data_IF_409790975928
#
_entry.id   IF_409790975928
#
_cell.length_a   1.000
_cell.length_b   1.000
_cell.length_c   1.000
_cell.angle_alpha   90.00
_cell.angle_beta   90.00
_cell.angle_gamma   90.00
#
_symmetry.space_group_name_H-M   'P 1'
#
loop_
_entity.id
_entity.type
_entity.pdbx_description
1 polymer ?
#
# COMPACT_ATOMS: atom_id res chain seq x y z
N UNK A 1 0.71 94.73 -0.07
CA UNK A 1 0.76 94.74 -1.34
C UNK A 1 1.07 93.20 -1.97
N UNK A 2 0.21 92.58 -3.00
CA UNK A 2 -0.13 92.88 -4.25
C UNK A 2 -1.48 91.38 -4.08
N UNK A 3 -2.41 92.10 -4.17
CA UNK A 3 -3.22 90.53 -5.29
C UNK A 3 -3.19 89.71 -6.02
N UNK A 4 -3.34 88.36 -6.14
CA UNK A 4 -3.79 87.65 -7.08
C UNK A 4 -3.65 87.01 -8.18
N UNK A 5 -4.14 86.20 -9.11
CA UNK A 5 -5.32 84.78 -8.86
C UNK A 5 -5.10 83.69 -9.81
N UNK A 6 -5.49 82.71 -10.21
CA UNK A 6 -5.84 81.51 -11.19
C UNK A 6 -4.65 80.39 -11.06
N UNK A 7 -5.12 79.17 -10.56
CA UNK A 7 -6.35 77.91 -11.81
C UNK A 7 -6.25 76.94 -11.15
N UNK A 8 -7.72 76.27 -11.20
CA UNK A 8 -8.88 74.93 -10.25
C UNK A 8 -8.37 74.54 -11.84
N UNK A 9 -7.62 73.68 -11.58
CA UNK A 9 -7.42 72.58 -12.96
C UNK A 9 -7.59 70.77 -12.04
N UNK A 10 -8.87 70.76 -11.98
CA UNK A 10 -9.25 69.40 -12.21
C UNK A 10 -8.72 68.49 -13.28
N UNK A 11 -8.37 67.84 -12.51
CA UNK A 11 -7.71 66.43 -13.07
C UNK A 11 -8.66 65.14 -12.85
N UNK A 12 -8.99 64.54 -13.81
CA UNK A 12 -9.82 63.31 -13.91
C UNK A 12 -8.66 62.23 -14.08
N UNK A 13 -8.75 61.96 -13.02
CA UNK A 13 -8.34 60.17 -12.95
C UNK A 13 -9.11 59.80 -13.68
N UNK A 14 -8.49 58.88 -15.03
CA UNK A 14 -8.71 57.67 -15.51
C UNK A 14 -8.58 56.49 -14.74
N UNK A 15 -9.61 55.93 -14.13
CA UNK A 15 -9.21 54.13 -13.38
C UNK A 15 -8.89 53.54 -14.68
N UNK A 16 -7.70 52.46 -14.77
CA UNK A 16 -7.75 51.91 -15.95
C UNK A 16 -8.65 50.32 -15.25
N UNK A 17 -9.13 49.92 -16.36
CA UNK A 17 -10.02 48.56 -16.29
C UNK A 17 -8.97 47.54 -16.41
N UNK A 18 -8.51 47.13 -14.81
CA UNK A 18 -7.89 45.78 -15.18
C UNK A 18 -8.16 44.85 -15.54
N UNK A 19 -7.91 44.24 -16.90
CA UNK A 19 -8.44 43.02 -17.74
C UNK A 19 -8.31 41.74 -16.41
N UNK A 20 -9.26 41.42 -15.43
CA UNK A 20 -9.08 40.29 -15.17
C UNK A 20 -8.73 38.98 -15.80
N UNK A 21 -7.35 38.54 -15.59
CA UNK A 21 -6.28 37.45 -16.06
C UNK A 21 -7.48 36.51 -15.58
N UNK A 22 -7.51 35.33 -16.66
CA UNK A 22 -8.67 33.79 -16.14
C UNK A 22 -7.45 33.35 -15.16
N UNK A 23 -7.34 33.17 -14.35
CA UNK A 23 -7.43 32.02 -13.38
C UNK A 23 -6.82 31.30 -13.78
N UNK A 24 -6.00 30.48 -13.65
CA UNK A 24 -5.40 29.15 -13.87
C UNK A 24 -6.45 28.45 -13.66
N UNK A 25 -6.95 27.81 -14.50
CA UNK A 25 -7.95 26.38 -14.13
C UNK A 25 -6.98 25.56 -13.14
N UNK A 26 -7.45 25.73 -11.90
CA UNK A 26 -7.43 24.41 -10.76
C UNK A 26 -7.43 22.86 -11.50
N UNK A 27 -5.83 22.42 -12.27
CA UNK A 27 -6.00 21.07 -12.46
C UNK A 27 -7.05 20.40 -11.62
N UNK A 28 -7.99 20.25 -12.70
CA UNK A 28 -8.82 19.28 -11.66
C UNK A 28 -8.25 17.81 -11.58
N UNK A 29 -8.88 17.22 -10.42
CA UNK A 29 -7.86 16.17 -9.87
C UNK A 29 -8.19 14.77 -11.00
N UNK A 30 -7.41 13.94 -10.96
CA UNK A 30 -7.78 13.19 -11.93
C UNK A 30 -8.64 12.18 -11.65
N UNK A 31 -9.35 11.60 -12.29
CA UNK A 31 -10.51 10.81 -11.53
C UNK A 31 -10.25 9.54 -11.76
N UNK A 32 -10.07 8.25 -11.29
CA UNK A 32 -9.59 6.89 -11.46
C UNK A 32 -10.29 6.37 -12.30
N UNK A 33 -9.43 5.60 -13.16
CA UNK A 33 -10.40 4.83 -14.06
C UNK A 33 -11.88 3.82 -13.99
N UNK A 34 -12.60 3.99 -14.59
CA UNK A 34 -14.24 3.63 -14.96
C UNK A 34 -13.91 2.10 -15.28
N UNK A 35 -13.38 1.68 -16.27
CA UNK A 35 -13.04 0.44 -16.85
C UNK A 35 -11.67 -0.40 -16.32
N UNK A 36 -12.05 -1.57 -16.70
CA UNK A 36 -10.51 -1.99 -16.73
C UNK A 36 -9.42 -1.74 -17.78
N UNK A 37 -8.18 -1.95 -17.34
CA UNK A 37 -7.19 -1.57 -18.21
C UNK A 37 -7.16 -3.53 -18.76
N UNK A 38 -6.37 -3.38 -19.79
CA UNK A 38 -5.89 -4.36 -20.72
C UNK A 38 -4.89 -4.97 -19.75
N UNK A 39 -4.92 -6.72 -19.72
CA UNK A 39 -3.99 -7.48 -19.41
C UNK A 39 -3.03 -7.76 -19.93
N UNK A 40 -1.36 -7.91 -19.44
CA UNK A 40 -0.86 -8.49 -20.38
C UNK A 40 -0.68 -9.71 -19.75
N UNK A 41 -0.89 -10.28 -18.55
CA UNK A 41 -1.03 -11.30 -18.25
C UNK A 41 -1.94 -12.52 -17.73
N UNK A 42 -1.87 -13.71 -18.54
CA UNK A 42 -2.62 -14.27 -18.62
C UNK A 42 -3.72 -15.21 -17.37
N UNK A 43 -4.51 -15.24 -17.46
CA UNK A 43 -5.64 -15.44 -15.98
C UNK A 43 -5.32 -16.71 -15.35
N UNK A 44 -4.65 -18.38 -16.54
CA UNK A 44 -4.25 -18.70 -15.96
C UNK A 44 -2.90 -18.81 -15.12
N UNK A 45 -1.96 -17.91 -15.41
CA UNK A 45 -0.64 -17.86 -15.22
C UNK A 45 -1.21 -16.90 -13.76
N UNK A 46 -1.29 -15.88 -13.83
CA UNK A 46 -1.91 -15.22 -12.11
C UNK A 46 -2.61 -16.39 -10.91
N UNK A 47 -3.05 -17.09 -11.57
CA UNK A 47 -3.72 -18.55 -10.46
C UNK A 47 -2.84 -19.13 -10.23
N UNK A 48 -2.11 -20.08 -11.20
CA UNK A 48 -0.84 -20.68 -10.80
C UNK A 48 -0.24 -20.23 -9.62
N UNK A 49 0.26 -19.19 -9.40
CA UNK A 49 0.95 -18.19 -8.21
C UNK A 49 0.28 -18.26 -7.08
N UNK A 50 -1.42 -18.43 -7.06
CA UNK A 50 -1.83 -18.19 -5.82
C UNK A 50 -1.92 -19.58 -4.85
N UNK A 51 -1.76 -19.55 -3.30
CA UNK A 51 -1.66 -20.18 -2.82
C UNK A 51 -2.94 -20.31 -1.62
N UNK A 52 -3.46 -21.26 -1.43
CA UNK A 52 -4.66 -21.35 0.10
C UNK A 52 -4.10 -22.71 0.68
N UNK A 53 -3.72 -22.34 1.80
CA UNK A 53 -2.72 -23.89 2.44
C UNK A 53 -3.69 -24.75 2.90
N UNK A 54 -5.08 -23.92 3.56
CA UNK A 54 -6.10 -25.05 3.84
C UNK A 54 -6.97 -25.08 2.91
N UNK A 55 -7.23 -25.02 1.73
CA UNK A 55 -8.05 -24.64 0.75
C UNK A 55 -9.04 -23.56 0.99
N UNK A 56 -9.96 -23.26 0.16
CA UNK A 56 -11.06 -22.51 -0.11
C UNK A 56 -12.40 -23.51 0.63
N UNK A 57 -12.51 -22.87 2.05
CA UNK A 57 -13.83 -23.82 2.70
C UNK A 57 -14.95 -23.22 2.81
N UNK A 58 -15.19 -22.27 2.67
CA UNK A 58 -16.52 -21.79 2.05
C UNK A 58 -16.94 -20.83 3.68
N UNK A 59 -15.71 -20.43 4.43
CA UNK A 59 -15.70 -19.69 6.18
C UNK A 59 -16.94 -18.45 5.51
N UNK A 60 -17.02 -18.17 6.82
CA UNK A 60 -18.20 -17.47 7.24
C UNK A 60 -17.55 -15.53 6.76
N UNK A 61 -16.34 -15.65 6.88
CA UNK A 61 -15.91 -14.46 6.50
C UNK A 61 -15.46 -14.01 5.40
N UNK A 62 -15.40 -14.97 4.12
CA UNK A 62 -14.95 -14.94 3.25
C UNK A 62 -13.58 -15.62 3.32
N UNK A 63 -13.41 -14.62 2.03
CA UNK A 63 -11.60 -14.44 1.38
C UNK A 63 -11.02 -13.68 2.01
N UNK A 64 -9.50 -14.11 2.71
CA UNK A 64 -8.67 -12.65 2.90
C UNK A 64 -7.46 -13.19 1.90
N UNK A 65 -7.26 -12.45 0.94
CA UNK A 65 -6.31 -12.13 -0.13
C UNK A 65 -4.90 -11.50 0.87
N UNK A 66 -3.64 -12.35 0.81
CA UNK A 66 -1.89 -11.85 1.64
C UNK A 66 -1.66 -11.74 0.27
N UNK A 67 -0.84 -10.47 0.06
CA UNK A 67 -0.06 -9.62 -0.90
C UNK A 67 1.32 -9.33 0.23
N UNK A 68 2.29 -10.39 -0.73
CA UNK A 68 4.15 -9.99 0.06
C UNK A 68 4.29 -8.67 -0.38
N UNK A 69 5.50 -8.41 0.17
CA UNK A 69 6.24 -7.29 0.21
C UNK A 69 8.10 -7.41 -1.20
N UNK A 70 8.82 -6.74 -1.35
CA UNK A 70 10.03 -6.82 -2.22
C UNK A 70 11.07 -7.89 -1.69
N UNK A 71 11.29 -8.33 -2.89
CA UNK A 71 12.65 -9.44 -1.74
C UNK A 71 12.20 -10.87 -1.59
N UNK A 72 11.02 -10.86 -1.19
CA UNK A 72 10.13 -12.00 -0.68
C UNK A 72 9.22 -13.07 -1.69
N UNK A 73 8.57 -13.93 -0.99
CA UNK A 73 7.47 -14.66 -1.49
C UNK A 73 6.12 -14.87 -0.65
N UNK A 74 5.06 -14.95 -1.18
CA UNK A 74 3.76 -15.49 -0.46
C UNK A 74 4.15 -16.72 0.67
N UNK A 75 4.70 -17.48 0.32
CA UNK A 75 5.06 -18.45 1.67
C UNK A 75 5.74 -17.74 3.12
N UNK A 76 7.08 -17.05 2.60
CA UNK A 76 8.22 -16.15 3.24
C UNK A 76 7.35 -15.54 4.24
N UNK A 77 6.87 -14.73 3.54
CA UNK A 77 6.01 -13.25 4.23
C UNK A 77 4.76 -14.15 4.99
N UNK A 78 4.38 -15.20 4.43
CA UNK A 78 2.62 -15.49 5.38
C UNK A 78 2.42 -17.01 5.64
N UNK A 79 3.62 -17.84 4.89
CA UNK A 79 3.24 -18.98 5.36
C UNK A 79 3.06 -20.15 6.93
N UNK A 80 4.15 -19.17 8.00
CA UNK A 80 4.07 -19.71 9.63
C UNK A 80 3.52 -18.17 10.22
N UNK A 81 2.79 -17.07 9.29
CA UNK A 81 2.80 -16.05 10.16
C UNK A 81 1.30 -16.26 10.74
N UNK A 82 0.99 -15.03 11.82
CA UNK A 82 -0.39 -15.45 12.32
C UNK A 82 -1.62 -14.83 11.59
N UNK A 83 -1.44 -14.56 10.64
CA UNK A 83 -2.43 -14.19 9.10
C UNK A 83 -2.90 -15.58 8.64
N UNK A 84 -1.95 -16.17 8.27
CA UNK A 84 -2.59 -17.86 7.98
C UNK A 84 -3.10 -18.85 9.27
N UNK A 85 -2.33 -18.68 10.47
CA UNK A 85 -2.41 -19.59 11.76
C UNK A 85 -4.04 -18.93 12.09
N UNK A 86 -4.21 -17.81 12.14
CA UNK A 86 -5.50 -17.06 13.47
C UNK A 86 -6.71 -17.09 12.53
N UNK A 87 -6.28 -16.49 11.48
CA UNK A 87 -7.76 -16.45 10.76
C UNK A 87 -8.51 -17.09 10.48
N UNK A 88 -8.42 -18.41 10.18
CA UNK A 88 -8.88 -19.23 9.84
C UNK A 88 -10.03 -20.06 11.03
N UNK A 89 -9.74 -19.56 11.99
CA UNK A 89 -9.79 -20.41 13.73
C UNK A 89 -10.50 -19.05 14.77
N UNK A 90 -10.17 -17.95 14.16
CA UNK A 90 -10.92 -16.70 15.03
C UNK A 90 -12.38 -16.25 14.02
N UNK A 91 -13.51 -16.02 14.81
CA UNK A 91 -15.31 -15.80 14.29
C UNK A 91 -14.51 -14.81 13.55
N UNK A 92 -15.39 -14.11 12.46
CA UNK A 92 -16.27 -15.73 11.88
C UNK A 92 -15.26 -16.44 10.90
N UNK A 93 -13.94 -16.95 10.99
CA UNK A 93 -13.21 -17.36 10.49
C UNK A 93 -13.18 -16.72 9.06
N UNK A 94 -11.94 -17.53 7.97
CA UNK A 94 -11.45 -16.81 6.86
C UNK A 94 -10.98 -17.95 5.90
N UNK A 95 -11.34 -17.85 4.95
CA UNK A 95 -10.07 -18.86 3.89
C UNK A 95 -9.04 -18.08 3.70
N UNK A 96 -7.79 -17.96 3.96
CA UNK A 96 -6.67 -17.42 3.48
C UNK A 96 -5.86 -17.74 2.16
N UNK A 97 -5.44 -17.27 1.30
CA UNK A 97 -5.06 -17.35 0.72
C UNK A 97 -3.80 -16.13 0.24
N UNK A 98 -2.74 -16.47 -0.61
CA UNK A 98 -1.62 -15.92 -0.27
C UNK A 98 -1.25 -15.89 -2.00
N UNK A 99 -0.32 -14.97 -2.80
CA UNK A 99 0.19 -14.96 -3.60
C UNK A 99 2.08 -15.26 -3.28
N UNK A 100 2.30 -15.37 -4.61
CA UNK A 100 4.07 -15.88 -4.67
C UNK A 100 3.96 -14.79 -6.80
N UNK A 101 4.70 -13.66 -6.09
CA UNK A 101 4.37 -12.27 -7.07
C UNK A 101 6.07 -12.98 -8.23
N UNK A 102 6.15 -13.35 -9.45
CA UNK A 102 7.31 -13.56 -10.54
C UNK A 102 8.48 -12.86 -9.68
N UNK A 103 10.13 -13.10 -9.57
CA UNK A 103 10.78 -12.66 -9.02
C UNK A 103 10.74 -11.97 -8.00
N UNK A 104 10.78 -12.41 -7.02
CA UNK A 104 10.14 -12.15 -5.52
C UNK A 104 9.30 -10.70 -5.60
N UNK A 105 8.80 -9.95 -5.94
CA UNK A 105 8.02 -8.97 -6.48
C UNK A 105 9.11 -7.96 -6.78
N UNK A 106 10.37 -8.21 -7.21
CA UNK A 106 11.38 -7.27 -7.45
C UNK A 106 11.27 -6.85 -9.43
N UNK A 107 10.53 -7.37 -10.45
CA UNK A 107 10.12 -6.74 -11.42
C UNK A 107 9.29 -5.77 -11.74
N UNK A 108 8.89 -5.44 -12.76
CA UNK A 108 7.64 -4.16 -12.98
C UNK A 108 6.81 -4.14 -12.02
N UNK A 109 6.55 -3.12 -11.31
CA UNK A 109 5.15 -3.41 -10.12
C UNK A 109 3.71 -3.00 -10.75
N UNK A 110 3.76 -3.00 -11.99
CA UNK A 110 2.60 -2.49 -13.00
C UNK A 110 2.16 -3.72 -13.43
N UNK A 111 3.33 -5.02 -13.80
CA UNK A 111 3.02 -6.32 -14.20
C UNK A 111 2.72 -7.10 -12.35
N UNK A 112 3.49 -6.93 -11.36
CA UNK A 112 2.83 -7.17 -10.16
C UNK A 112 1.49 -7.24 -9.92
N UNK A 113 1.18 -5.84 -10.26
CA UNK A 113 -0.48 -5.34 -9.71
C UNK A 113 -1.39 -6.29 -10.61
N UNK A 114 -1.03 -6.39 -11.96
CA UNK A 114 -1.65 -7.36 -12.89
C UNK A 114 -2.09 -8.54 -12.04
N UNK A 115 -0.99 -9.37 -11.76
CA UNK A 115 -1.38 -11.01 -10.82
C UNK A 115 -2.13 -10.39 -9.94
N UNK A 116 -2.10 -9.36 -8.90
CA UNK A 116 -2.61 -9.02 -7.79
C UNK A 116 -4.24 -8.52 -8.44
N UNK A 117 -4.81 -8.11 -9.19
CA UNK A 117 -5.75 -7.73 -9.87
C UNK A 117 -6.24 -8.91 -10.66
N UNK A 118 -5.67 -10.00 -11.35
CA UNK A 118 -6.44 -11.21 -11.78
C UNK A 118 -6.60 -12.17 -10.29
N UNK A 119 -6.13 -12.06 -9.27
CA UNK A 119 -5.57 -12.54 -8.01
C UNK A 119 -7.26 -12.49 -7.50
N UNK A 120 -7.25 -11.13 -6.92
CA UNK A 120 -9.02 -10.37 -6.24
C UNK A 120 -9.78 -11.16 -7.38
N UNK A 121 -9.86 -11.26 -9.39
CA UNK A 121 -10.98 -11.54 -9.72
C UNK A 121 -10.90 -13.05 -9.98
N UNK A 122 -9.98 -13.51 -9.92
CA UNK A 122 -10.30 -14.98 -9.30
C UNK A 122 -10.82 -15.59 -8.04
N UNK A 123 -10.66 -14.75 -6.86
CA UNK A 123 -11.06 -15.37 -5.88
C UNK A 123 -12.26 -14.30 -5.28
N UNK A 124 -12.57 -13.67 -5.45
CA UNK A 124 -14.05 -12.54 -5.44
C UNK A 124 -15.13 -13.74 -5.35
N UNK A 125 -15.44 -14.55 -6.25
CA UNK A 125 -16.47 -15.26 -6.78
C UNK A 125 -16.22 -16.70 -6.00
N UNK A 126 -15.60 -17.21 -5.66
CA UNK A 126 -15.14 -18.11 -4.30
C UNK A 126 -15.11 -18.25 -3.24
N UNK A 127 -15.32 -16.75 -2.57
CA UNK A 127 -15.41 -16.39 -1.62
C UNK A 127 -17.06 -16.29 -1.17
N UNK A 128 -17.22 -17.11 0.15
CA UNK A 128 -18.70 -16.84 0.65
C UNK A 128 -19.53 -15.64 0.30
N UNK A 129 -18.65 -14.13 0.74
CA UNK A 129 -19.36 -13.40 0.66
C UNK A 129 -19.07 -12.61 -1.05
N UNK A 130 -18.75 -13.00 -1.84
CA UNK A 130 -18.80 -12.35 -3.02
C UNK A 130 -17.69 -11.60 -3.13
N UNK A 131 -16.77 -10.98 -2.12
CA UNK A 131 -15.84 -10.24 -2.29
C UNK A 131 -14.52 -10.62 -1.40
N UNK A 132 -13.64 -10.03 -1.53
CA UNK A 132 -12.27 -10.48 -1.00
C UNK A 132 -11.77 -9.25 -0.27
N UNK A 133 -11.22 -9.61 0.98
CA UNK A 133 -10.81 -8.83 2.02
C UNK A 133 -9.03 -8.89 1.42
N UNK A 134 -8.45 -7.66 2.12
CA UNK A 134 -7.00 -8.09 0.95
C UNK A 134 -6.01 -7.36 2.45
N UNK A 135 -5.32 -8.30 2.34
CA UNK A 135 -4.12 -7.98 3.67
C UNK A 135 -2.40 -7.58 2.43
N UNK A 136 -1.84 -6.25 3.07
CA UNK A 136 -0.50 -6.13 2.19
C UNK A 136 -0.02 -5.68 2.99
N UNK A 137 1.76 -6.11 2.65
CA UNK A 137 2.79 -5.57 3.18
C UNK A 137 3.74 -4.98 1.92
N UNK A 138 4.47 -3.82 2.91
CA UNK A 138 5.36 -2.79 1.98
C UNK A 138 4.82 -2.82 0.50
N UNK A 139 5.65 -2.90 -0.77
CA UNK A 139 5.28 -3.15 -2.06
C UNK A 139 4.17 -3.56 -2.50
N UNK A 140 3.70 -4.81 -1.50
CA UNK A 140 2.26 -5.93 -1.86
C UNK A 140 1.18 -4.28 -1.71
N UNK A 141 1.69 -3.13 -1.27
CA UNK A 141 0.85 -2.12 -1.01
C UNK A 141 0.38 -1.28 -2.12
N UNK A 142 1.56 -1.00 -2.68
CA UNK A 142 1.78 -0.49 -4.22
C UNK A 142 0.96 -1.54 -5.49
N UNK A 143 1.58 -3.16 -5.07
CA UNK A 143 1.05 -3.50 -6.17
C UNK A 143 -0.50 -3.75 -5.96
N UNK A 144 -1.30 -3.49 -4.52
CA UNK A 144 -3.01 -3.28 -4.45
C UNK A 144 -3.62 -1.93 -4.67
N UNK A 145 -2.56 -1.24 -4.38
CA UNK A 145 -3.66 0.51 -4.80
C UNK A 145 -3.14 0.45 -6.23
N UNK A 146 -2.23 -0.06 -6.94
CA UNK A 146 -2.25 0.17 -8.17
C UNK A 146 -3.75 -1.15 -9.29
N UNK A 147 -3.51 -2.32 -8.66
CA UNK A 147 -4.47 -2.45 -9.15
C UNK A 147 -6.01 -2.21 -8.71
N UNK A 148 -6.44 -1.46 -8.18
CA UNK A 148 -7.56 -1.22 -7.38
C UNK A 148 -7.64 0.34 -8.07
N UNK A 149 -6.43 0.70 -8.74
CA UNK A 149 -7.09 1.89 -9.30
C UNK A 149 -7.73 1.51 -10.55
N UNK A 150 -6.46 0.86 -11.54
CA UNK A 150 -6.57 0.35 -13.01
C UNK A 150 -7.44 -0.73 -13.19
N UNK A 151 -8.03 -1.63 -12.21
CA UNK A 151 -8.88 -2.83 -12.77
C UNK A 151 -9.92 -2.57 -11.87
N UNK A 152 -10.84 -1.65 -12.19
CA UNK A 152 -11.82 -1.18 -10.87
C UNK A 152 -13.37 -2.13 -11.10
N UNK A 153 -13.48 -2.97 -12.60
CA UNK A 153 -14.41 -3.97 -12.27
C UNK A 153 -13.62 -5.59 -11.49
N UNK A 154 -12.76 -5.47 -12.59
CA UNK A 154 -12.11 -6.99 -11.99
C UNK A 154 -11.25 -6.87 -10.39
N UNK A 155 -11.20 -5.81 -9.37
CA UNK A 155 -10.27 -5.77 -8.39
C UNK A 155 -11.23 -4.81 -7.91
N UNK A 156 -11.52 -3.73 -7.81
CA UNK A 156 -11.83 -2.64 -6.96
C UNK A 156 -13.18 -3.00 -6.60
N UNK A 157 -13.97 -3.56 -7.09
CA UNK A 157 -15.77 -3.80 -7.04
C UNK A 157 -15.74 -4.49 -6.71
N UNK A 158 -14.90 -5.95 -6.24
CA UNK A 158 -14.91 -7.00 -5.83
C UNK A 158 -14.24 -6.78 -4.19
N UNK A 159 -13.50 -5.84 -3.80
CA UNK A 159 -12.66 -5.84 -3.06
C UNK A 159 -13.69 -5.47 -1.58
N UNK A 160 -13.64 -5.94 -0.37
CA UNK A 160 -14.93 -5.60 0.71
C UNK A 160 -13.61 -4.64 1.80
N UNK A 161 -12.54 -4.71 1.57
CA UNK A 161 -11.80 -4.01 2.44
C UNK A 161 -10.12 -4.31 2.54
N UNK A 162 -9.21 -3.57 2.73
CA UNK A 162 -7.52 -3.39 2.58
C UNK A 162 -6.73 -3.12 3.74
N UNK A 163 -6.28 -4.32 4.43
CA UNK A 163 -5.42 -3.95 5.83
C UNK A 163 -3.84 -3.55 4.70
N UNK A 164 -3.36 -2.20 5.15
CA UNK A 164 -2.12 -1.99 4.43
C UNK A 164 -1.19 -1.69 5.72
N UNK A 165 -0.13 -2.73 5.85
CA UNK A 165 1.05 -3.34 6.64
C UNK A 165 2.29 -2.71 6.15
N UNK A 166 2.97 -1.54 6.54
CA UNK A 166 4.12 -0.72 6.31
C UNK A 166 3.68 -0.53 4.88
N UNK A 167 2.99 0.36 4.53
CA UNK A 167 2.73 0.73 3.61
C UNK A 167 3.61 1.65 2.78
N UNK A 168 4.00 1.41 1.81
CA UNK A 168 5.04 2.62 0.70
C UNK A 168 4.25 3.17 -0.15
N UNK A 169 3.13 4.29 0.03
CA UNK A 169 2.19 4.80 -1.04
C UNK A 169 2.78 5.98 -1.75
N UNK A 170 3.62 6.56 -0.84
CA UNK A 170 4.18 7.47 -1.73
C UNK A 170 5.77 7.04 -1.95
N UNK A 171 6.39 5.97 -2.18
CA UNK A 171 7.48 5.25 -2.35
C UNK A 171 8.10 5.42 -0.88
N UNK A 172 9.35 4.95 -1.13
CA UNK A 172 10.61 5.63 0.38
C UNK A 172 11.60 6.01 -0.37
N UNK A 173 12.30 7.02 0.60
CA UNK A 173 13.39 7.76 0.62
C UNK A 173 14.98 6.42 0.44
N UNK A 174 14.58 5.19 0.88
CA UNK A 174 15.87 4.70 1.36
C UNK A 174 15.90 3.54 -0.56
N UNK A 175 14.51 3.85 -0.79
CA UNK A 175 14.20 3.03 -2.56
C UNK A 175 15.76 2.77 -3.11
N UNK A 176 16.41 3.79 -3.71
CA UNK A 176 17.82 3.77 -4.30
C UNK A 176 18.71 3.32 -3.31
N UNK A 177 18.84 3.27 -2.11
CA UNK A 177 20.02 2.46 -0.96
C UNK A 177 20.07 1.00 -0.76
N UNK A 178 19.09 0.34 -1.54
CA UNK A 178 18.93 -0.80 -1.62
C UNK A 178 19.28 -1.35 -2.90
N UNK A 179 19.54 -0.67 -3.60
CA UNK A 179 19.94 -0.84 -5.01
C UNK A 179 21.49 -0.81 -4.73
N UNK A 180 22.56 -2.08 -4.20
CA UNK A 180 23.41 -2.18 -3.76
C UNK A 180 24.30 -1.75 -4.17
N UNK A 181 25.02 -0.72 -4.07
CA UNK A 181 26.16 -0.02 -4.56
C UNK A 181 27.39 -0.97 -5.72
N UNK A 182 27.30 -2.20 -5.86
CA UNK A 182 27.85 -3.31 -6.34
C UNK A 182 26.98 -3.53 -7.98
N UNK A 183 25.56 -3.35 -8.08
CA UNK A 183 24.45 -3.78 -8.60
C UNK A 183 24.88 -2.34 -9.69
N UNK A 184 24.68 -1.14 -9.37
CA UNK A 184 24.86 0.42 -10.12
C UNK A 184 25.75 0.37 -10.74
N UNK A 185 27.20 -0.43 -10.03
CA UNK A 185 28.33 -0.45 -11.50
C UNK A 185 28.11 -1.89 -11.97
N UNK A 186 27.45 -2.43 -12.22
CA UNK A 186 27.07 -3.81 -12.99
C UNK A 186 25.71 -3.55 -14.07
N UNK A 187 25.23 -2.33 -14.11
CA UNK A 187 23.80 -2.08 -15.10
C UNK A 187 22.84 -1.54 -14.57
N UNK A 188 22.61 -1.59 -13.25
CA UNK A 188 21.20 -0.69 -13.07
C UNK A 188 21.01 -1.32 -11.39
N UNK A 189 19.71 -1.24 -11.02
CA UNK A 189 18.93 -1.27 -10.17
C UNK A 189 17.23 -2.52 -10.27
N UNK A 190 16.73 -3.64 -9.58
CA UNK A 190 15.23 -4.11 -9.69
C UNK A 190 14.67 -2.77 -10.15
N UNK A 191 13.64 -3.18 -10.84
CA UNK A 191 12.57 -2.54 -11.88
C UNK A 191 12.03 -1.90 -10.58
N UNK A 192 11.50 -2.75 -9.39
CA UNK A 192 10.58 -2.17 -8.47
C UNK A 192 11.51 -1.09 -7.15
N UNK A 193 12.48 -1.29 -7.41
CA UNK A 193 12.94 -0.41 -6.28
C UNK A 193 13.66 1.39 -7.06
N UNK A 194 13.38 1.68 -7.92
CA UNK A 194 12.95 2.46 -9.36
C UNK A 194 12.07 2.61 -8.70
N UNK A 195 10.58 2.23 -9.18
CA UNK A 195 9.42 2.22 -8.96
C UNK A 195 9.03 3.20 -7.32
N UNK A 196 9.63 2.24 -6.36
CA UNK A 196 9.55 2.68 -4.98
C UNK A 196 10.08 3.87 -4.78
N UNK A 197 10.96 4.25 -5.17
CA UNK A 197 11.30 5.19 -4.82
C UNK A 197 10.42 6.70 -5.03
N UNK A 198 11.43 7.29 -3.65
CA UNK A 198 9.85 8.45 -4.01
C UNK A 198 9.94 9.38 -4.56
N UNK A 199 8.97 9.87 -5.43
CA UNK A 199 9.18 10.89 -6.90
C UNK A 199 9.57 9.75 -8.22
N UNK A 200 9.36 8.45 -7.96
CA UNK A 200 9.32 7.89 -9.55
C UNK A 200 8.17 7.90 -10.27
N UNK A 201 8.44 8.07 -11.50
CA UNK A 201 7.17 8.00 -12.11
C UNK A 201 5.85 7.36 -11.82
N UNK A 202 6.19 5.77 -11.42
CA UNK A 202 4.97 5.25 -11.38
C UNK A 202 4.07 5.88 -9.94
N UNK A 203 4.71 5.95 -8.86
CA UNK A 203 4.65 6.42 -7.54
C UNK A 203 3.42 7.65 -7.59
N UNK A 204 4.20 8.70 -8.35
CA UNK A 204 3.71 10.03 -8.86
C UNK A 204 2.34 9.89 -9.72
N UNK A 205 2.24 8.83 -11.15
CA UNK A 205 1.41 8.61 -11.96
C UNK A 205 0.37 7.90 -11.02
N UNK A 206 0.86 7.25 -9.74
CA UNK A 206 -0.39 6.28 -8.86
C UNK A 206 -1.07 7.55 -8.09
N UNK A 207 -0.30 7.83 -6.93
CA UNK A 207 -0.94 9.46 -6.32
C UNK A 207 -1.75 10.35 -7.21
N UNK A 208 -1.65 10.68 -8.54
CA UNK A 208 -2.56 11.49 -9.44
C UNK A 208 -3.66 10.64 -9.57
N UNK A 209 -3.43 9.71 -9.91
CA UNK A 209 -4.61 8.95 -10.57
C UNK A 209 -5.85 8.99 -9.26
N UNK A 210 -5.31 8.67 -7.97
CA UNK A 210 -6.49 8.48 -7.27
C UNK A 210 -6.00 9.89 -6.42
N UNK A 211 -6.09 10.99 -6.26
CA UNK A 211 -5.67 12.25 -5.89
C UNK A 211 -5.23 11.69 -4.67
N UNK A 212 -4.24 10.96 -4.74
CA UNK A 212 -3.65 10.14 -3.14
C UNK A 212 -4.54 9.77 -2.07
N UNK A 213 -5.58 9.10 -2.49
CA UNK A 213 -6.83 8.23 -1.77
C UNK A 213 -6.88 7.06 -1.93
N UNK A 214 -7.07 6.26 -0.91
CA UNK A 214 -7.54 5.00 -1.14
C UNK A 214 -9.01 5.14 -1.94
N UNK A 215 -9.22 3.76 -2.21
CA UNK A 215 -10.28 3.93 -3.56
C UNK A 215 -11.04 2.52 -2.74
N UNK A 216 -10.84 2.27 -1.84
CA UNK A 216 -11.90 0.98 -1.00
C UNK A 216 -11.35 1.21 0.66
N UNK A 217 -12.39 0.74 1.52
CA UNK A 217 -12.04 0.93 2.88
C UNK A 217 -10.89 0.20 3.17
N UNK A 218 -10.10 0.95 3.74
CA UNK A 218 -8.85 1.00 3.66
C UNK A 218 -8.41 1.33 5.34
N UNK A 219 -7.50 0.34 5.90
CA UNK A 219 -6.84 0.17 7.36
C UNK A 219 -5.20 0.70 7.37
N UNK A 220 -4.42 1.66 7.12
CA UNK A 220 -3.13 1.67 6.95
C UNK A 220 -2.56 1.42 7.73
N UNK A 221 -1.91 0.46 8.19
CA UNK A 221 -0.98 0.40 9.81
C UNK A 221 0.58 0.45 9.62
N UNK A 222 0.75 1.37 10.28
CA UNK A 222 2.49 1.22 10.37
C UNK A 222 3.11 1.58 11.14
N UNK A 223 4.62 1.68 11.55
CA UNK A 223 5.49 2.26 12.41
C UNK A 223 6.48 3.16 12.45
N UNK A 224 6.77 4.16 13.15
CA UNK A 224 6.94 5.00 13.11
C UNK A 224 8.77 5.18 13.28
N UNK A 225 8.87 3.71 13.62
CA UNK A 225 10.48 3.76 13.11
C UNK A 225 10.76 2.41 12.59
N UNK A 226 10.10 2.21 11.50
CA UNK A 226 10.47 1.49 9.84
C UNK A 226 11.68 2.60 9.40
N UNK A 227 12.69 1.14 9.03
CA UNK A 227 13.51 1.37 8.90
C UNK A 227 14.09 1.21 6.93
N UNK A 228 13.09 1.10 6.35
CA UNK A 228 13.04 0.50 4.98
C UNK A 228 12.11 1.58 4.28
N UNK A 229 11.15 1.60 4.94
CA UNK A 229 10.12 2.52 4.31
C UNK A 229 9.97 3.92 5.02
N UNK A 230 10.82 4.79 4.40
CA UNK A 230 10.83 6.18 4.72
C UNK A 230 10.64 7.68 4.37
N UNK A 231 9.54 8.96 4.96
CA UNK A 231 9.89 9.39 6.21
C UNK A 231 8.10 8.10 6.71
N UNK A 232 8.57 7.76 8.17
CA UNK A 232 7.26 7.27 8.61
C UNK A 232 6.33 8.14 9.87
N UNK A 233 6.90 9.70 9.61
CA UNK A 233 6.43 10.64 10.60
C UNK A 233 5.60 11.71 10.17
N UNK A 234 4.53 11.78 10.92
CA UNK A 234 3.79 13.65 10.47
C UNK A 234 2.80 13.34 9.19
N UNK A 235 2.14 13.99 8.55
CA UNK A 235 1.85 14.35 7.25
C UNK A 235 2.15 13.56 6.34
N UNK A 236 3.60 13.95 6.17
CA UNK A 236 4.55 13.20 5.06
C UNK A 236 4.57 11.94 5.22
N UNK A 237 4.30 10.88 5.90
CA UNK A 237 4.67 9.60 6.57
C UNK A 237 3.82 9.10 5.06
N UNK A 238 5.01 7.63 4.34
CA UNK A 238 4.44 7.28 3.30
C UNK A 238 3.34 6.27 3.62
N UNK A 239 3.00 5.46 4.63
CA UNK A 239 1.86 4.78 5.02
C UNK A 239 0.67 5.63 5.09
N UNK A 240 1.18 7.29 5.32
CA UNK A 240 -0.54 8.06 5.00
C UNK A 240 -1.33 8.27 3.79
N UNK A 241 -2.23 7.67 3.55
CA UNK A 241 -3.26 8.00 2.53
C UNK A 241 -3.89 8.37 2.48
N UNK A 242 -4.96 9.40 1.74
CA UNK A 242 -6.46 10.26 2.29
C UNK A 242 -7.39 8.86 2.63
N UNK A 243 -8.12 9.18 2.82
CA UNK A 243 -9.52 8.58 3.23
C UNK A 243 -9.44 7.23 4.04
N UNK A 244 -8.17 6.93 4.11
CA UNK A 244 -8.09 5.51 5.31
C UNK A 244 -8.28 5.96 6.60
N UNK A 245 -8.41 4.93 7.38
CA UNK A 245 -8.00 4.88 8.86
C UNK A 245 -6.35 4.51 9.02
N UNK A 246 -6.11 5.52 9.91
CA UNK A 246 -4.46 5.19 9.95
C UNK A 246 -4.40 4.87 11.56
N UNK A 247 -3.35 4.32 11.52
CA UNK A 247 -3.01 3.73 12.61
C UNK A 247 -1.60 3.38 12.66
N UNK A 248 -1.00 4.47 13.22
CA UNK A 248 0.35 4.62 13.73
C UNK A 248 0.62 3.57 14.98
N UNK A 249 1.27 2.72 15.35
CA UNK A 249 1.36 2.23 16.16
C UNK A 249 1.53 2.15 17.55
N UNK A 250 2.55 3.39 17.16
CA UNK A 250 3.29 4.18 18.78
C UNK A 250 2.75 5.09 19.00
N UNK A 251 0.95 5.62 18.50
CA UNK A 251 0.37 6.32 19.06
C UNK A 251 0.28 6.21 19.79
N UNK A 252 -0.54 7.42 21.21
CA UNK A 252 -0.68 7.13 22.52
C UNK A 252 -1.60 6.29 22.72
N UNK A 253 -2.60 6.41 21.59
CA UNK A 253 -4.21 5.96 21.95
C UNK A 253 -3.96 4.86 21.51
N UNK A 254 -2.85 4.02 20.89
CA UNK A 254 -2.95 2.79 20.25
C UNK A 254 -2.01 2.22 21.49
N UNK A 255 -0.51 1.64 20.78
CA UNK A 255 0.23 1.19 21.85
C UNK A 255 1.39 2.08 22.46
N UNK A 256 1.58 3.66 22.16
CA UNK A 256 2.35 4.40 22.77
C UNK A 256 3.81 4.13 21.80
N UNK A 257 4.56 5.39 22.99
CA UNK A 257 5.93 5.09 21.77
C UNK A 257 6.99 4.72 22.30
N UNK A 258 7.09 3.76 22.94
CA UNK A 258 7.86 2.64 23.31
C UNK A 258 7.37 1.21 22.52
N UNK A 259 6.22 1.31 21.91
CA UNK A 259 5.68 -0.18 21.14
C UNK A 259 6.96 -0.53 20.36
N UNK A 260 7.63 -1.32 20.21
CA UNK A 260 8.52 -1.92 19.48
C UNK A 260 8.05 -2.55 18.06
N UNK A 261 8.30 -1.55 16.81
CA UNK A 261 8.04 -2.74 15.83
C UNK A 261 8.82 -1.77 14.74
N UNK A 262 9.65 -2.71 13.83
CA UNK A 262 10.34 -2.68 12.31
C UNK A 262 9.64 -3.06 11.08
N UNK A 263 10.17 -2.40 10.04
CA UNK A 263 9.51 -2.60 8.92
C UNK A 263 8.87 -4.51 8.45
N UNK A 264 9.47 -5.50 9.06
CA UNK A 264 10.03 -6.40 8.63
C UNK A 264 8.67 -7.07 9.93
N UNK A 265 9.13 -6.38 11.06
CA UNK A 265 7.90 -7.17 12.18
C UNK A 265 6.07 -6.90 12.34
N UNK A 266 6.24 -5.94 11.20
CA UNK A 266 4.61 -5.65 10.87
C UNK A 266 3.90 -6.77 10.33
N UNK A 267 4.80 -7.64 9.46
CA UNK A 267 3.84 -9.18 8.96
C UNK A 267 3.80 -9.98 10.21
N UNK A 268 4.33 -9.69 11.67
CA UNK A 268 4.15 -10.58 12.86
C UNK A 268 3.60 -9.76 14.24
N UNK A 269 3.35 -8.16 14.15
CA UNK A 269 2.90 -7.49 15.05
C UNK A 269 1.48 -7.84 15.67
N UNK A 270 1.55 -8.12 16.71
CA UNK A 270 0.12 -8.63 17.39
C UNK A 270 -1.02 -7.33 17.39
N UNK A 271 -0.15 -6.19 17.60
CA UNK A 271 -1.30 -5.10 17.15
C UNK A 271 -1.87 -4.60 15.69
N UNK A 272 -0.54 -4.83 15.03
CA UNK A 272 -1.45 -4.92 13.90
C UNK A 272 -2.47 -5.95 13.14
N UNK A 273 -2.22 -7.15 13.76
CA UNK A 273 -2.67 -8.09 13.47
C UNK A 273 -4.56 -8.33 14.16
N UNK A 274 -4.11 -7.48 15.11
CA UNK A 274 -5.47 -7.31 16.19
C UNK A 274 -6.81 -6.48 14.91
N UNK A 275 -5.74 -4.99 15.15
CA UNK A 275 -6.73 -4.18 14.24
C UNK A 275 -7.05 -4.81 12.97
N UNK A 276 -6.49 -5.44 12.11
CA UNK A 276 -6.51 -5.63 11.13
C UNK A 276 -7.21 -7.32 10.67
N UNK A 277 -7.89 -7.83 11.95
CA UNK A 277 -8.48 -9.28 12.04
C UNK A 277 -9.59 -8.39 12.16
N UNK A 278 -9.84 -7.43 13.32
CA UNK A 278 -11.34 -6.67 13.62
C UNK A 278 -11.58 -5.70 12.55
N UNK A 279 -11.32 -5.26 11.97
CA UNK A 279 -11.37 -4.92 10.63
C UNK A 279 -12.02 -5.77 10.17
N UNK A 280 -11.29 -6.92 9.16
CA UNK A 280 -12.15 -7.81 8.52
C UNK A 280 -12.94 -8.25 9.29
N UNK A 281 -13.14 -8.56 10.16
CA UNK A 281 -14.25 -9.25 10.95
C UNK A 281 -15.78 -8.56 10.94
N UNK A 282 -15.35 -6.94 10.75
CA UNK A 282 -16.05 -6.11 10.42
C UNK A 282 -16.39 -5.47 9.16
N UNK A 283 -15.71 -5.81 8.10
CA UNK A 283 -15.65 -5.15 6.74
C UNK A 283 -15.30 -3.95 6.49
N UNK A 284 -15.07 -3.38 7.88
CA UNK A 284 -14.53 -1.84 7.77
C UNK A 284 -13.38 -1.71 8.85
N UNK A 285 -12.86 -0.38 8.30
CA UNK A 285 -11.76 0.45 9.27
C UNK A 285 -12.39 0.12 10.36
N UNK A 286 -11.74 -0.29 12.11
CA UNK A 286 -12.09 -0.45 13.04
C UNK A 286 -11.84 1.10 14.16
N UNK A 287 -12.52 1.66 15.06
CA UNK A 287 -12.02 2.39 15.34
C UNK A 287 -11.17 2.35 16.49
N UNK A 288 -10.32 3.22 16.12
CA UNK A 288 -9.18 3.19 17.34
C UNK A 288 -9.33 2.86 19.15
N UNK A 289 -10.68 3.29 19.43
CA UNK A 289 -11.10 2.98 20.96
C UNK A 289 -11.67 1.59 20.91
N UNK A 290 -11.72 0.59 19.82
CA UNK A 290 -12.09 -0.57 19.78
C UNK A 290 -10.54 -1.66 19.57
N UNK A 291 -9.40 -0.84 19.75
CA UNK A 291 -8.17 -2.12 20.09
C UNK A 291 -8.19 -2.04 21.41
N UNK A 292 -8.04 -3.33 21.38
CA UNK A 292 -7.67 -3.69 22.88
C UNK A 292 -6.17 -4.04 23.02
N UNK A 293 -5.66 -2.59 23.91
CA UNK A 293 -4.59 -2.41 24.23
C UNK A 293 -3.63 -3.65 24.49
N UNK A 294 -4.26 -4.51 25.14
CA UNK A 294 -3.26 -5.77 25.79
C UNK A 294 -2.93 -6.63 23.68
N UNK A 295 -2.98 -6.18 23.04
CA UNK A 295 -2.49 -6.34 21.47
C UNK A 295 -1.17 -5.96 21.35
N UNK A 296 -0.95 -5.01 22.10
CA UNK A 296 0.39 -4.42 22.12
C UNK A 296 1.25 -4.78 22.54
N UNK A 297 1.38 -6.38 23.48
CA UNK A 297 2.17 -7.11 24.10
C UNK A 297 1.89 -9.05 23.50
N UNK A 298 0.63 -8.90 23.07
CA UNK A 298 0.15 -10.64 22.87
C UNK A 298 -1.20 -10.84 21.64
N UNK A 299 -0.71 -12.13 21.22
CA UNK A 299 -2.66 -12.03 20.26
C UNK A 299 -3.25 -12.58 21.03
N UNK A 300 -5.02 -12.66 20.46
CA UNK A 300 -6.36 -12.29 20.99
C UNK A 300 -6.40 -13.58 22.31
N UNK A 301 -6.79 -13.12 23.87
CA UNK A 301 -6.78 -13.57 24.75
C UNK A 301 -7.39 -15.25 24.58
N UNK A 302 -6.81 -16.35 24.63
CA UNK A 302 -7.20 -17.92 25.07
C UNK A 302 -6.32 -18.44 23.64
N UNK A 303 -5.19 -17.66 22.71
CA UNK A 303 -4.48 -18.65 21.65
C UNK A 303 -3.13 -18.87 22.23
N UNK A 304 -2.89 -18.27 23.45
CA UNK A 304 -1.61 -18.89 24.13
C UNK A 304 -0.57 -18.23 23.51
N UNK A 305 -0.59 -17.38 22.39
CA UNK A 305 0.82 -16.73 21.96
C UNK A 305 1.08 -15.48 22.19
N UNK A 306 2.24 -15.21 22.48
CA UNK A 306 2.99 -13.24 22.54
C UNK A 306 3.47 -13.48 21.10
N UNK A 307 3.71 -11.75 21.03
CA UNK A 307 5.00 -11.66 19.96
C UNK A 307 5.78 -12.39 19.37
N UNK A 308 6.32 -13.00 20.44
CA UNK A 308 7.47 -14.12 20.91
C UNK A 308 7.24 -15.35 20.05
N UNK A 309 6.23 -15.72 19.71
CA UNK A 309 5.36 -16.61 19.12
C UNK A 309 5.98 -16.83 17.42
N UNK A 310 5.22 -15.47 17.12
CA UNK A 310 5.63 -15.49 15.47
C UNK A 310 6.97 -14.95 15.29
N UNK A 311 7.57 -14.00 16.18
CA UNK A 311 8.86 -13.09 16.40
C UNK A 311 10.37 -14.11 16.42
N UNK A 312 10.07 -15.19 16.93
CA UNK A 312 10.78 -16.87 17.58
C UNK A 312 10.80 -17.64 16.23
N UNK A 313 9.80 -17.64 15.33
CA UNK A 313 9.87 -18.36 14.38
C UNK A 313 10.84 -17.69 13.30
N UNK A 314 11.65 -18.00 13.32
CA UNK A 314 12.80 -17.72 12.42
C UNK A 314 12.46 -16.31 11.13
N UNK A 315 11.19 -16.75 10.90
CA UNK A 315 10.36 -16.36 9.33
C UNK A 315 10.57 -14.30 8.99
N UNK A 316 10.25 -14.20 10.56
CA UNK A 316 10.18 -12.72 10.01
C UNK A 316 11.79 -11.57 9.53
N UNK A 317 12.82 -12.35 10.11
CA UNK A 317 13.90 -12.39 10.43
C UNK A 317 14.62 -12.76 9.15
N UNK A 318 13.95 -14.40 8.48
CA UNK A 318 14.37 -14.46 7.47
C UNK A 318 13.80 -13.94 6.43
N UNK A 319 12.85 -14.09 6.09
CA UNK A 319 12.14 -12.67 5.15
C UNK A 319 12.33 -11.53 5.12
N UNK A 320 13.53 -11.06 5.73
CA UNK A 320 14.13 -9.86 6.20
C UNK A 320 16.00 -10.35 5.55
N UNK A 321 16.24 -11.37 5.74
CA UNK A 321 17.55 -11.90 5.48
C UNK A 321 16.98 -12.14 3.65
N UNK A 322 16.15 -12.72 3.96
CA UNK A 322 15.92 -13.51 2.28
C UNK A 322 15.66 -12.23 1.54
N UNK A 323 15.18 -11.29 1.72
CA UNK A 323 15.05 -10.04 1.27
C UNK A 323 16.12 -8.98 0.53
N UNK A 324 17.16 -9.03 1.54
CA UNK A 324 18.36 -8.97 1.54
C UNK A 324 19.32 -9.78 0.54
N UNK A 325 18.95 -10.88 0.60
CA UNK A 325 19.99 -11.93 -0.34
C UNK A 325 19.36 -12.06 -1.70
N UNK A 326 18.36 -11.42 -1.95
CA UNK A 326 17.61 -11.94 -3.00
C UNK A 326 18.33 -10.51 -3.94
N UNK A 327 18.20 -9.93 -3.74
CA UNK A 327 18.83 -8.17 -4.14
C UNK A 327 20.68 -8.75 -4.95
N UNK A 328 20.85 -9.15 -4.90
CA UNK A 328 22.30 -9.33 -5.41
C UNK A 328 22.01 -10.38 -6.35
N UNK A 329 21.08 -11.33 -6.94
CA UNK A 329 20.34 -11.96 -7.40
C UNK A 329 19.34 -11.67 -8.67
N UNK A 330 18.58 -10.59 -8.26
CA UNK A 330 17.88 -10.42 -8.85
C UNK A 330 18.57 -9.80 -10.49
N UNK A 331 17.08 -9.57 -11.58
CA UNK A 331 17.70 -8.82 -12.67
C UNK A 331 17.20 -7.47 -12.34
N UNK A 332 18.40 -6.54 -13.18
CA UNK A 332 18.12 -5.36 -13.18
C UNK A 332 18.10 -4.48 -14.76
N UNK A 333 18.02 -3.38 -13.87
CA UNK A 333 17.35 -2.11 -15.26
C UNK A 333 17.94 -1.02 -15.12
N UNK A 334 18.47 -0.31 -16.03
CA UNK A 334 19.42 0.79 -15.77
C UNK A 334 18.99 2.30 -15.32
N UNK A 335 17.09 2.16 -15.54
CA UNK A 335 16.09 2.90 -15.04
C UNK A 335 15.28 2.76 -14.93
N UNK A 336 13.82 3.62 -14.24
CA UNK A 336 12.43 3.22 -13.90
C UNK A 336 11.86 2.22 -15.29
N UNK A 337 11.14 1.51 -15.32
CA UNK A 337 10.53 0.99 -16.86
C UNK A 337 9.17 2.34 -16.82
N UNK A 338 9.44 2.26 -18.76
CA UNK A 338 8.04 3.05 -18.87
C UNK A 338 6.61 2.54 -18.56
N UNK A 339 5.82 4.04 -18.10
CA UNK A 339 5.17 3.41 -17.56
C UNK A 339 4.02 2.82 -18.55
N UNK A 340 2.98 1.69 -18.44
CA UNK A 340 1.63 1.49 -19.15
C UNK A 340 1.01 2.09 -20.00
N UNK A 341 0.54 2.21 -21.37
CA UNK A 341 0.02 2.80 -21.81
C UNK A 341 -1.29 3.67 -21.48
N UNK A 342 -2.24 2.59 -20.12
CA UNK A 342 -2.94 2.89 -19.99
C UNK A 342 -3.14 4.30 -18.16
N UNK A 343 -1.83 4.15 -18.19
CA UNK A 343 -1.75 4.36 -16.94
C UNK A 343 -0.78 6.32 -17.88
N UNK A 344 -0.19 6.13 -18.84
CA UNK A 344 0.13 7.86 -19.47
C UNK A 344 -0.37 8.61 -19.09
N UNK A 345 -1.81 8.80 -19.08
CA UNK A 345 -3.00 9.59 -18.94
C UNK A 345 -2.65 10.52 -17.69
N UNK A 346 -2.27 9.90 -16.40
CA UNK A 346 -1.97 10.64 -15.12
C UNK A 346 -0.80 10.93 -14.99
N UNK A 347 0.59 10.75 -15.54
CA UNK A 347 1.24 11.09 -15.58
C UNK A 347 1.99 12.55 -15.48
N UNK A 348 1.40 13.96 -16.54
CA UNK A 348 1.30 14.93 -16.66
C UNK A 348 1.05 15.38 -15.50
#
# INVERSE_FOLDING_TARGET
>A
MIFSPRSLLLALVAAPLALAAPSPLAKRAAVPPTSDAPFSVSAATAQNVINCPNGIQGKAGGIVFLVHGTGSTGPESWGNGPWTSLLPTLGPGFDVCYITLPDRSQGDIQISAEYVARGIQYLAPQSSTGKVGIVAHSQGNLNVEWALTFWPVAARSVTAEYIALAADFKGTLDGILYCSSAKITQGGCPAAEWQQSTGSHFVNTLSKATAGSAVVPTASIYTLTDQVVTPETGSGATSVINNASLYPLQASDICGAFHYADHASMLVDSAAFEIGYKSLAVGAPISRAAIDKRSCYSYPYGSGLSNDTFSSVADAFQAGLNTITSFPTADVVPAEPPLMSYAKPYAA
#
